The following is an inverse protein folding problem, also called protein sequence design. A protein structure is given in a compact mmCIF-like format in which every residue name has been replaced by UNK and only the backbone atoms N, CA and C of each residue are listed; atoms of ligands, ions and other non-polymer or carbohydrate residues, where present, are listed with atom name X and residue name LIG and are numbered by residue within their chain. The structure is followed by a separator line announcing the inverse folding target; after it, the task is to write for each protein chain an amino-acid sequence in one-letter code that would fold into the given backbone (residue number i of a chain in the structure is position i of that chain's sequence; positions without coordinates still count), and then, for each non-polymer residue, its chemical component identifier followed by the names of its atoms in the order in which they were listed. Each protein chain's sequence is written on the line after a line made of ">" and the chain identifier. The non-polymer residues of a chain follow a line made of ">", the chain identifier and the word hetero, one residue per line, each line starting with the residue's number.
data_IF_189485852163
#
_entry.id   IF_189485852163
#
_cell.length_a   1.000
_cell.length_b   1.000
_cell.length_c   1.000
_cell.angle_alpha   90.00
_cell.angle_beta   90.00
_cell.angle_gamma   90.00
#
_symmetry.space_group_name_H-M   'P 1'
#
loop_
_entity.id
_entity.type
_entity.pdbx_description
1 polymer ?
#
# COMPACT_ATOMS: atom_id res chain seq x y z
N UNK A 1 65.43 32.65 -14.98
CA UNK A 1 64.92 32.90 -14.30
C UNK A 1 64.54 31.17 -13.59
N UNK A 2 64.31 31.40 -12.22
CA UNK A 2 64.05 29.86 -12.02
C UNK A 2 62.63 29.42 -11.29
N UNK A 3 61.74 28.96 -12.28
CA UNK A 3 60.41 28.64 -12.24
C UNK A 3 59.82 28.12 -11.08
N UNK A 4 59.09 28.44 -9.46
CA UNK A 4 58.67 28.07 -8.74
C UNK A 4 58.19 26.34 -8.70
N UNK A 5 58.78 26.01 -8.60
CA UNK A 5 58.15 24.32 -8.03
C UNK A 5 57.03 24.33 -7.55
N UNK A 6 55.20 24.44 -8.15
CA UNK A 6 54.62 24.06 -6.55
C UNK A 6 54.40 22.85 -6.77
N UNK A 7 55.05 22.68 -4.98
CA UNK A 7 54.69 21.50 -4.51
C UNK A 7 53.23 21.08 -4.58
N UNK A 8 52.64 19.77 -4.99
CA UNK A 8 51.66 19.79 -4.26
C UNK A 8 51.30 18.43 -3.51
N UNK A 9 50.84 19.15 -2.51
CA UNK A 9 50.68 18.07 -1.05
C UNK A 9 50.19 16.83 -1.70
N UNK A 10 50.78 15.65 -1.35
CA UNK A 10 49.56 14.32 -1.69
C UNK A 10 48.99 14.18 -0.88
N UNK A 11 48.09 13.45 -0.42
CA UNK A 11 47.06 13.03 0.55
C UNK A 11 47.87 11.86 1.13
N UNK A 12 47.57 12.24 2.62
CA UNK A 12 48.61 10.86 3.44
C UNK A 12 47.52 9.75 3.54
N UNK A 13 48.19 8.71 4.04
CA UNK A 13 47.43 7.18 4.11
C UNK A 13 46.48 7.19 5.76
N UNK A 14 46.81 8.07 6.44
CA UNK A 14 46.11 8.39 7.49
C UNK A 14 44.46 9.16 7.43
N UNK A 15 45.00 10.28 6.55
CA UNK A 15 43.59 10.71 5.78
C UNK A 15 42.58 10.11 5.47
N UNK A 16 43.00 9.45 4.05
CA UNK A 16 42.33 7.81 3.30
C UNK A 16 41.92 7.21 4.48
N UNK A 17 42.37 6.89 5.68
CA UNK A 17 42.07 5.79 6.33
C UNK A 17 40.79 6.30 7.55
N UNK A 18 40.48 6.97 7.76
CA UNK A 18 39.96 8.39 8.42
C UNK A 18 38.71 8.65 7.71
N UNK A 19 38.46 9.25 6.38
CA UNK A 19 37.66 8.83 5.46
C UNK A 19 37.10 7.19 5.48
N UNK A 20 37.19 6.34 5.15
CA UNK A 20 36.36 5.18 5.41
C UNK A 20 36.29 4.63 6.35
N UNK A 21 36.92 4.82 7.58
CA UNK A 21 36.00 4.86 8.78
C UNK A 21 34.76 5.65 9.11
N UNK A 22 34.73 6.55 8.92
CA UNK A 22 33.67 7.66 9.18
C UNK A 22 32.44 7.14 7.68
N UNK A 23 33.16 6.69 7.00
CA UNK A 23 32.29 6.74 5.98
C UNK A 23 31.20 4.99 6.12
N UNK A 24 31.96 4.47 6.85
CA UNK A 24 32.28 3.13 7.26
C UNK A 24 30.88 3.11 8.68
N UNK A 25 31.00 4.11 9.47
CA UNK A 25 30.28 4.48 10.63
C UNK A 25 28.81 5.25 10.28
N UNK A 26 29.34 5.86 9.28
CA UNK A 26 27.45 6.67 9.01
C UNK A 26 26.78 5.81 8.33
N UNK A 27 27.65 4.81 7.55
CA UNK A 27 26.34 3.74 6.49
C UNK A 27 25.90 2.91 7.50
N UNK A 28 26.44 2.35 8.83
CA UNK A 28 25.88 1.57 9.94
C UNK A 28 24.30 2.32 10.26
N UNK A 29 24.29 3.00 10.87
CA UNK A 29 23.20 4.13 11.25
C UNK A 29 22.22 4.25 10.19
N UNK A 30 22.40 4.90 8.89
CA UNK A 30 21.44 5.04 7.57
C UNK A 30 20.99 4.04 7.29
N UNK A 31 20.82 2.82 7.46
CA UNK A 31 20.67 1.12 6.84
C UNK A 31 19.73 1.14 7.23
N UNK A 32 19.25 0.89 8.94
CA UNK A 32 18.40 0.52 9.79
C UNK A 32 17.23 1.88 9.11
N UNK A 33 16.98 2.90 8.97
CA UNK A 33 16.40 3.95 8.48
C UNK A 33 15.80 3.78 7.52
N UNK A 34 16.29 3.30 6.25
CA UNK A 34 15.93 3.13 4.79
C UNK A 34 14.49 2.34 5.06
N UNK A 35 14.56 0.46 5.40
CA UNK A 35 13.70 0.26 5.23
C UNK A 35 12.18 0.35 5.81
N UNK A 36 12.18 1.54 6.85
CA UNK A 36 10.71 1.65 7.00
C UNK A 36 10.13 2.91 6.36
N UNK A 37 11.53 3.65 6.01
CA UNK A 37 10.36 4.48 5.05
C UNK A 37 9.66 4.50 3.61
N UNK A 38 10.85 2.73 3.06
CA UNK A 38 10.30 2.39 1.95
C UNK A 38 9.25 2.00 2.53
N UNK A 39 8.43 1.03 3.16
CA UNK A 39 6.96 0.88 4.15
C UNK A 39 6.23 2.08 3.71
N UNK A 40 6.52 2.89 4.32
CA UNK A 40 5.91 4.45 4.35
C UNK A 40 5.48 4.88 2.78
N UNK A 41 6.24 5.08 2.61
CA UNK A 41 6.53 5.38 0.72
C UNK A 41 5.16 4.54 -0.12
N UNK A 42 5.29 3.21 0.29
CA UNK A 42 4.30 2.14 -0.42
C UNK A 42 2.86 2.28 -0.08
N UNK A 43 2.92 2.06 1.47
CA UNK A 43 1.48 2.87 2.11
C UNK A 43 0.74 4.00 1.75
N UNK A 44 1.57 5.22 1.71
CA UNK A 44 1.50 6.38 1.14
C UNK A 44 0.71 6.20 -0.30
N UNK A 45 1.61 5.28 -1.56
CA UNK A 45 0.94 5.23 -2.42
C UNK A 45 -0.39 4.54 -2.54
N UNK A 46 -0.45 3.56 -1.68
CA UNK A 46 -1.49 2.75 -1.38
C UNK A 46 -3.25 3.56 -1.10
N UNK A 47 -2.69 4.27 -0.33
CA UNK A 47 -3.56 5.16 0.56
C UNK A 47 -4.09 6.40 -0.95
N UNK A 48 -2.94 6.86 -1.73
CA UNK A 48 -3.55 7.65 -2.62
C UNK A 48 -3.75 7.06 -3.91
N UNK A 49 -3.75 5.86 -3.73
CA UNK A 49 -4.74 5.01 -5.13
C UNK A 49 -6.26 4.95 -4.54
N UNK A 50 -5.66 4.80 -3.50
CA UNK A 50 -7.51 3.87 -3.13
C UNK A 50 -8.08 5.53 -3.66
N UNK A 51 -7.34 6.75 -2.77
CA UNK A 51 -8.17 8.00 -2.95
C UNK A 51 -8.90 8.23 -4.13
N UNK A 52 -8.21 7.64 -5.28
CA UNK A 52 -8.39 7.73 -6.74
C UNK A 52 -9.78 7.26 -6.98
N UNK A 53 -9.56 5.39 -6.30
CA UNK A 53 -10.80 4.91 -6.23
C UNK A 53 -12.01 5.06 -5.92
N UNK A 54 -11.97 5.76 -4.82
CA UNK A 54 -13.14 6.18 -3.71
C UNK A 54 -14.06 7.11 -4.74
N UNK A 55 -12.93 8.09 -5.30
CA UNK A 55 -13.50 9.35 -6.49
C UNK A 55 -14.04 8.78 -8.17
N UNK A 56 -13.65 7.68 -8.25
CA UNK A 56 -14.08 6.74 -9.51
C UNK A 56 -15.67 6.09 -8.92
N UNK A 57 -15.20 5.35 -7.87
CA UNK A 57 -17.01 4.76 -7.77
C UNK A 57 -18.10 5.81 -7.34
N UNK A 58 -17.34 6.53 -6.64
CA UNK A 58 -18.46 7.63 -6.65
C UNK A 58 -19.57 8.47 -7.35
N UNK A 59 -18.18 8.31 -9.07
CA UNK A 59 -18.85 9.20 -9.99
C UNK A 59 -19.38 7.79 -10.70
N UNK A 60 -19.42 6.60 -11.21
CA UNK A 60 -20.01 5.63 -10.98
C UNK A 60 -21.03 5.40 -10.67
N UNK A 61 -21.30 5.38 -9.00
CA UNK A 61 -22.88 5.37 -8.60
C UNK A 61 -23.63 6.54 -8.85
N UNK A 62 -22.90 7.88 -9.04
CA UNK A 62 -23.88 9.05 -9.80
C UNK A 62 -24.39 8.72 -11.18
N UNK A 63 -23.68 7.94 -11.75
CA UNK A 63 -24.43 7.28 -12.87
C UNK A 63 -25.18 6.04 -12.87
N UNK A 64 -25.17 5.70 -11.48
CA UNK A 64 -26.46 4.52 -11.34
C UNK A 64 -25.42 3.37 -11.96
N UNK A 65 -24.39 3.05 -12.23
CA UNK A 65 -23.44 1.92 -12.76
C UNK A 65 -22.51 1.13 -12.08
N UNK A 66 -22.86 1.15 -10.74
CA UNK A 66 -21.78 0.41 -9.51
C UNK A 66 -22.43 -1.20 -9.77
N UNK A 67 -20.99 -1.58 -9.71
CA UNK A 67 -21.34 -2.93 -10.41
C UNK A 67 -21.70 -4.48 -9.04
N UNK A 68 -22.68 -5.38 -9.76
CA UNK A 68 -23.18 -6.19 -9.05
C UNK A 68 -22.21 -7.52 -9.22
N UNK A 69 -21.63 -7.66 -8.30
CA UNK A 69 -20.90 -9.30 -8.97
C UNK A 69 -20.93 -10.13 -8.08
N UNK A 70 -22.30 -11.21 -8.52
CA UNK A 70 -22.31 -12.21 -8.13
C UNK A 70 -20.65 -13.56 -7.92
N UNK A 71 -19.97 -13.06 -6.39
CA UNK A 71 -18.74 -13.66 -6.22
C UNK A 71 -18.35 -12.67 -4.83
N UNK A 72 -18.05 -12.87 -4.05
CA UNK A 72 -17.52 -12.25 -2.75
C UNK A 72 -16.40 -10.89 -3.10
N UNK A 73 -16.01 -10.79 -4.14
CA UNK A 73 -14.63 -10.70 -3.84
C UNK A 73 -13.92 -10.00 -5.33
N UNK A 74 -13.63 -8.76 -5.87
CA UNK A 74 -13.33 -8.49 -7.22
C UNK A 74 -11.60 -8.04 -6.99
N UNK A 75 -10.71 -8.20 -7.76
CA UNK A 75 -9.77 -7.58 -7.75
C UNK A 75 -9.83 -6.47 -8.72
N UNK A 76 -9.21 -5.35 -8.59
CA UNK A 76 -9.14 -4.32 -9.20
C UNK A 76 -8.30 -4.17 -10.47
N UNK A 77 -6.92 -4.65 -9.73
CA UNK A 77 -5.81 -4.92 -10.64
C UNK A 77 -5.65 -6.23 -11.25
N UNK A 78 -4.59 -6.13 -12.42
CA UNK A 78 -4.61 -7.17 -13.42
C UNK A 78 -4.25 -8.55 -12.45
N UNK A 79 -3.32 -8.74 -11.22
CA UNK A 79 -3.25 -9.60 -10.30
C UNK A 79 -3.52 -9.04 -8.89
N UNK A 80 -4.35 -9.99 -8.10
CA UNK A 80 -4.30 -9.52 -6.45
C UNK A 80 -4.28 -10.56 -6.05
N UNK A 81 -3.65 -10.85 -4.61
CA UNK A 81 -3.71 -11.76 -4.11
C UNK A 81 -4.80 -11.75 -2.41
N UNK A 82 -5.84 -12.31 -2.01
CA UNK A 82 -6.60 -12.05 -0.75
C UNK A 82 -6.02 -12.45 0.37
N UNK A 83 -6.41 -11.77 1.18
CA UNK A 83 -5.41 -12.30 2.83
C UNK A 83 -5.82 -13.31 3.15
N UNK A 84 -6.03 -14.09 2.83
CA UNK A 84 -6.54 -15.84 2.86
C UNK A 84 -5.72 -16.64 1.94
N UNK A 85 -4.69 -15.64 1.29
CA UNK A 85 -3.84 -16.66 0.33
C UNK A 85 -4.36 -16.95 -0.99
N UNK A 86 -5.86 -16.95 -1.09
CA UNK A 86 -6.36 -16.61 -2.62
C UNK A 86 -6.06 -15.77 -3.54
N UNK A 87 -5.44 -16.58 -4.73
CA UNK A 87 -4.74 -15.93 -5.59
C UNK A 87 -6.12 -15.31 -7.12
N UNK A 88 -6.39 -14.21 -7.36
CA UNK A 88 -7.26 -13.74 -7.88
C UNK A 88 -7.11 -12.83 -9.62
N UNK A 89 -6.90 -13.51 -10.57
CA UNK A 89 -6.57 -12.79 -11.71
C UNK A 89 -7.60 -12.33 -12.02
N UNK A 90 -8.01 -11.34 -12.54
CA UNK A 90 -9.21 -11.01 -13.28
C UNK A 90 -9.25 -11.56 -14.62
N UNK A 91 -10.37 -13.15 -14.21
CA UNK A 91 -10.90 -13.45 -16.31
C UNK A 91 -11.79 -12.27 -16.77
N UNK A 92 -10.90 -11.86 -17.82
CA UNK A 92 -11.45 -10.96 -18.64
C UNK A 92 -12.73 -10.73 -19.33
N UNK A 93 -13.54 -11.96 -18.07
CA UNK A 93 -15.19 -12.02 -18.72
C UNK A 93 -15.62 -10.58 -17.12
N UNK A 94 -15.80 -9.54 -18.01
CA UNK A 94 -17.13 -8.55 -18.05
C UNK A 94 -16.99 -7.63 -16.95
N UNK A 95 -17.00 -6.16 -17.56
CA UNK A 95 -17.72 -5.08 -17.07
C UNK A 95 -17.03 -4.02 -16.33
N UNK A 96 -16.23 -4.33 -14.97
CA UNK A 96 -15.62 -3.84 -14.50
C UNK A 96 -14.21 -2.91 -14.91
N UNK A 97 -13.37 -3.39 -15.14
CA UNK A 97 -11.91 -2.97 -15.81
C UNK A 97 -12.45 -2.04 -16.92
N UNK A 98 -13.59 -2.14 -18.14
CA UNK A 98 -14.00 -1.01 -19.17
C UNK A 98 -14.33 -0.19 -18.21
N UNK A 99 -15.36 -0.29 -16.83
CA UNK A 99 -16.19 0.56 -16.47
C UNK A 99 -15.10 1.48 -15.75
N UNK A 100 -14.16 0.85 -14.77
CA UNK A 100 -13.24 1.49 -14.19
C UNK A 100 -12.04 2.33 -15.14
N UNK A 101 -11.77 2.38 -16.25
CA UNK A 101 -11.18 2.87 -17.03
C UNK A 101 -11.40 3.88 -17.53
N UNK A 102 -12.69 4.28 -17.43
CA UNK A 102 -13.39 5.46 -17.64
C UNK A 102 -13.49 6.72 -17.07
N UNK A 103 -13.04 6.02 -15.69
CA UNK A 103 -13.30 6.81 -14.70
C UNK A 103 -11.88 7.63 -14.17
N UNK A 104 -11.09 6.46 -14.73
CA UNK A 104 -9.70 6.44 -13.58
C UNK A 104 -8.94 6.91 -14.91
N UNK A 105 -8.03 8.15 -14.88
CA UNK A 105 -7.27 9.10 -15.20
C UNK A 105 -5.88 8.74 -15.23
N UNK A 106 -5.38 7.76 -13.76
CA UNK A 106 -3.90 7.08 -13.65
C UNK A 106 -4.20 5.84 -13.30
N UNK A 107 -3.28 4.77 -14.28
CA UNK A 107 -2.30 3.49 -13.62
C UNK A 107 -2.44 3.25 -12.74
N UNK A 108 -3.20 2.65 -11.78
CA UNK A 108 -3.12 1.99 -10.38
C UNK A 108 -2.08 0.58 -10.44
N UNK A 109 -1.44 1.07 -9.08
CA UNK A 109 -0.69 0.09 -9.00
C UNK A 109 0.30 -0.06 -8.08
N UNK A 110 -0.37 -1.20 -7.16
CA UNK A 110 0.18 -1.61 -5.95
C UNK A 110 1.76 -2.27 -6.28
N UNK A 111 2.68 -1.14 -5.22
CA UNK A 111 4.07 -0.89 -5.01
C UNK A 111 4.06 -2.60 -4.83
N UNK A 112 5.17 -3.32 -5.25
CA UNK A 112 4.98 -4.80 -4.40
C UNK A 112 6.02 -4.86 -3.45
N UNK A 113 5.53 -5.22 -2.73
CA UNK A 113 5.65 -5.34 -1.02
C UNK A 113 6.28 -6.86 -0.82
N UNK A 114 7.39 -6.91 0.41
CA UNK A 114 7.98 -8.44 1.01
C UNK A 114 6.87 -9.56 0.59
N UNK A 115 7.56 -10.29 0.21
CA UNK A 115 6.25 -11.57 -0.47
C UNK A 115 5.92 -12.28 0.64
N UNK A 116 4.25 -12.40 0.91
CA UNK A 116 3.36 -12.99 1.04
C UNK A 116 2.49 -12.21 2.44
N UNK A 117 1.27 -11.79 1.49
CA UNK A 117 0.52 -10.90 2.31
C UNK A 117 -0.92 -10.41 0.72
N UNK A 118 -1.66 -9.98 1.44
CA UNK A 118 -2.69 -9.02 0.61
C UNK A 118 -2.36 -8.58 -0.36
N UNK A 119 -2.37 -8.51 -1.98
CA UNK A 119 -1.77 -8.19 -2.39
C UNK A 119 -3.05 -7.26 -3.63
N UNK A 120 -2.69 -5.83 -3.55
CA UNK A 120 -3.87 -5.13 -5.01
C UNK A 120 -5.10 -4.71 -3.60
N UNK A 121 -5.98 -3.97 -4.32
CA UNK A 121 -7.29 -3.53 -4.31
C UNK A 121 -8.22 -4.10 -4.61
N UNK A 122 -9.37 -4.04 -3.53
CA UNK A 122 -10.93 -4.96 -3.93
C UNK A 122 -11.88 -4.24 -3.79
N UNK A 123 -13.02 -5.07 -4.47
CA UNK A 123 -14.32 -4.37 -4.42
C UNK A 123 -15.46 -5.56 -4.15
N UNK A 124 -16.20 -5.34 -3.20
CA UNK A 124 -16.91 -6.34 -3.17
C UNK A 124 -18.30 -5.82 -2.87
N UNK A 125 -19.32 -5.80 -3.47
CA UNK A 125 -20.68 -5.33 -3.64
C UNK A 125 -21.84 -5.35 -2.83
N UNK A 126 -21.38 -6.49 -1.97
CA UNK A 126 -22.54 -6.69 -1.03
C UNK A 126 -21.88 -7.11 -0.12
N UNK A 127 -21.06 -6.24 0.97
CA UNK A 127 -20.51 -6.81 2.15
C UNK A 127 -21.11 -6.73 3.37
N UNK A 128 -21.17 -7.82 4.13
CA UNK A 128 -22.44 -7.98 5.23
C UNK A 128 -22.12 -6.44 6.51
N UNK A 129 -23.00 -6.19 7.13
CA UNK A 129 -22.74 -5.66 8.30
C UNK A 129 -21.13 -6.23 9.19
N UNK A 130 -20.29 -4.85 9.30
CA UNK A 130 -19.47 -5.37 10.34
C UNK A 130 -19.03 -4.44 11.36
N UNK A 131 -18.19 -5.19 12.31
CA UNK A 131 -17.72 -3.82 13.49
C UNK A 131 -16.29 -4.77 13.80
N UNK A 132 -15.38 -3.81 13.73
CA UNK A 132 -13.80 -4.04 14.06
C UNK A 132 -13.56 -4.78 15.30
N UNK A 133 -13.16 -5.87 15.27
CA UNK A 133 -12.73 -6.86 16.66
C UNK A 133 -11.98 -5.66 17.44
N UNK A 134 -10.83 -4.88 17.07
CA UNK A 134 -9.95 -3.98 17.07
C UNK A 134 -10.33 -3.09 18.10
N UNK A 135 -11.22 -2.27 16.69
CA UNK A 135 -11.80 -1.16 17.20
C UNK A 135 -13.39 -1.15 17.08
N UNK A 136 -14.16 -1.58 17.94
CA UNK A 136 -15.77 -1.13 18.27
C UNK A 136 -15.98 -0.25 17.68
N UNK A 137 -15.80 0.80 17.81
CA UNK A 137 -16.81 1.99 17.66
C UNK A 137 -16.50 2.37 16.51
N UNK A 138 -15.17 1.19 15.30
CA UNK A 138 -15.75 1.52 13.83
C UNK A 138 -16.25 0.14 13.01
N UNK A 139 -17.56 0.76 12.79
CA UNK A 139 -18.67 -0.50 12.08
C UNK A 139 -18.90 0.05 10.71
N UNK A 140 -18.83 -1.05 9.76
CA UNK A 140 -19.14 -1.16 8.42
C UNK A 140 -20.52 -1.03 8.20
N UNK A 141 -21.31 -0.47 7.44
CA UNK A 141 -22.90 -0.70 7.23
C UNK A 141 -22.89 -1.89 5.83
N UNK A 142 -23.96 -2.51 5.82
CA UNK A 142 -24.14 -3.22 4.32
C UNK A 142 -24.15 -2.77 3.48
N UNK A 143 -23.46 -3.15 2.28
CA UNK A 143 -22.80 -1.86 1.34
C UNK A 143 -21.79 -2.26 0.21
N UNK A 144 -21.03 -1.81 -0.79
CA UNK A 144 -20.32 -2.11 -1.35
C UNK A 144 -18.90 -1.23 -0.81
N UNK A 145 -18.45 -2.27 -0.48
CA UNK A 145 -17.06 -1.71 0.08
C UNK A 145 -16.05 -1.84 -1.36
N UNK A 146 -14.63 -0.77 -0.58
CA UNK A 146 -12.92 -1.51 -1.28
C UNK A 146 -12.42 -1.31 0.30
N UNK A 147 -11.42 -2.75 0.11
CA UNK A 147 -10.68 -2.85 0.75
C UNK A 147 -8.98 -3.19 0.30
N UNK A 148 -7.80 -2.87 0.78
CA UNK A 148 -6.78 -3.16 0.64
C UNK A 148 -5.88 -3.00 1.99
N UNK A 149 -4.74 -3.93 1.85
CA UNK A 149 -3.91 -3.96 2.83
C UNK A 149 -2.72 -2.51 3.04
N UNK A 150 -2.33 -2.92 4.35
CA UNK A 150 -1.28 -1.45 4.50
C UNK A 150 0.17 -2.78 5.11
N UNK A 151 1.63 -2.73 4.76
CA UNK A 151 2.25 -3.23 4.99
C UNK A 151 2.51 -2.90 6.51
N UNK A 152 3.29 -4.27 7.50
CA UNK A 152 3.72 -3.49 9.07
C UNK A 152 4.27 -2.74 9.04
N UNK A 153 4.06 -1.12 9.43
CA UNK A 153 4.25 0.01 9.91
C UNK A 153 3.54 -0.22 11.86
N UNK A 154 4.47 0.65 12.04
CA UNK A 154 3.51 0.84 13.45
C UNK A 154 2.19 1.70 13.13
N UNK A 155 1.15 0.80 12.75
CA UNK A 155 0.09 1.02 11.98
C UNK A 155 -1.02 1.76 13.51
N UNK A 156 -1.27 3.02 13.64
CA UNK A 156 -2.68 3.80 14.09
C UNK A 156 -3.41 3.70 13.54
N UNK A 157 -4.74 3.99 14.18
CA UNK A 157 -5.96 4.41 13.80
C UNK A 157 -5.70 5.00 13.11
N UNK A 158 -4.86 5.74 12.13
CA UNK A 158 -4.65 6.47 10.73
C UNK A 158 -4.01 6.21 9.98
N UNK A 159 -4.17 5.32 9.72
CA UNK A 159 -2.61 4.28 8.74
C UNK A 159 -3.90 4.29 7.76
N UNK A 160 -5.46 3.92 7.97
CA UNK A 160 -6.11 3.63 6.54
C UNK A 160 -7.22 4.71 6.06
N UNK A 161 -6.45 5.73 5.98
CA UNK A 161 -7.29 7.24 5.59
C UNK A 161 -7.80 6.96 4.45
N UNK A 162 -9.10 7.52 3.99
CA UNK A 162 -10.18 7.54 4.97
C UNK A 162 -10.79 6.20 5.31
N UNK A 163 -10.63 4.88 5.10
CA UNK A 163 -11.28 3.91 5.54
C UNK A 163 -10.75 2.78 6.65
N UNK A 164 -11.46 2.43 7.26
CA UNK A 164 -11.54 1.75 8.66
C UNK A 164 -10.18 0.71 8.62
N UNK A 165 -9.41 0.53 9.32
CA UNK A 165 -8.49 -0.29 9.71
C UNK A 165 -9.05 -1.54 10.85
N UNK A 166 -8.61 -2.62 9.84
CA UNK A 166 -8.88 -4.33 10.77
C UNK A 166 -7.76 -4.90 10.62
N UNK A 167 -7.14 -4.81 11.60
CA UNK A 167 -6.08 -6.47 11.73
C UNK A 167 -6.39 -7.44 11.67
N UNK A 168 -6.37 -8.44 10.26
CA UNK A 168 -6.12 -9.49 10.19
C UNK A 168 -4.72 -10.13 10.80
N UNK A 169 -5.02 -10.91 11.96
CA UNK A 169 -4.46 -11.73 12.36
C UNK A 169 -4.86 -13.25 11.75
N UNK A 170 -3.65 -13.17 10.58
CA UNK A 170 -3.37 -14.58 10.32
C UNK A 170 -3.18 -15.74 11.46
N UNK A 171 -3.92 -16.79 11.24
CA UNK A 171 -3.90 -17.41 12.30
C UNK A 171 -2.66 -18.86 11.78
N UNK A 172 -1.73 -19.28 12.10
CA UNK A 172 -1.06 -18.49 13.52
C UNK A 172 -0.66 -17.60 13.42
N UNK A 173 -0.72 -16.29 14.83
CA UNK A 173 0.04 -15.01 14.17
C UNK A 173 1.60 -15.06 13.84
N UNK A 174 1.37 -14.24 12.38
CA UNK A 174 2.61 -13.82 11.32
C UNK A 174 3.25 -12.62 12.44
N UNK A 175 4.30 -12.44 12.63
CA UNK A 175 5.03 -11.14 12.61
C UNK A 175 4.64 -10.00 11.48
N UNK A 176 4.88 -11.05 10.36
CA UNK A 176 3.99 -10.09 9.09
C UNK A 176 2.48 -9.60 9.04
N UNK A 177 2.01 -9.90 9.95
CA UNK A 177 0.24 -9.58 9.95
C UNK A 177 -0.19 -8.36 9.35
N UNK A 178 -0.18 -8.14 8.14
CA UNK A 178 -0.79 -6.71 7.37
C UNK A 178 -2.03 -6.04 8.00
N UNK A 179 -2.34 -5.14 7.55
CA UNK A 179 -3.60 -3.91 8.39
C UNK A 179 -4.26 -4.23 7.09
N UNK A 180 -5.81 -4.98 7.21
CA UNK A 180 -6.59 -4.31 6.06
C UNK A 180 -7.51 -3.36 6.46
N UNK A 181 -7.60 -2.46 5.63
CA UNK A 181 -8.46 -1.15 5.26
C UNK A 181 -9.42 -1.65 4.75
N UNK A 182 -10.62 -1.23 4.70
CA UNK A 182 -11.69 -0.96 4.70
C UNK A 182 -12.63 0.13 4.37
N UNK A 183 -13.29 0.57 3.44
CA UNK A 183 -14.27 2.03 3.28
C UNK A 183 -15.01 1.59 2.78
N UNK A 184 -16.63 2.12 2.95
CA UNK A 184 -17.88 1.40 2.40
C UNK A 184 -18.11 2.68 1.32
N UNK A 185 -18.69 2.82 0.52
CA UNK A 185 -18.24 3.34 -0.71
C UNK A 185 -20.29 4.08 -0.85
N UNK A 186 -20.65 3.87 0.22
CA UNK A 186 -22.11 4.47 0.13
C UNK A 186 -22.42 5.20 0.83
N UNK A 187 -20.85 5.46 2.25
CA UNK A 187 -20.96 6.54 2.78
C UNK A 187 -20.74 7.78 2.36
N UNK A 188 -22.05 9.10 2.71
CA UNK A 188 -21.51 10.25 2.58
C UNK A 188 -20.87 11.29 3.57
#
# INVERSE_FOLDING_TARGET
>A
MPTGVNKRDGFTLIELLVVIFIIALLASIVGVSINKQRIRSRNAKRNADIRQLINAFALINADNLMPVLEGALWCILPFCRDPFGGTYSIDESTSTKDLLSQYLNSSLSDPPGGRNGAIGYWYQSNFPDYTSVVYPSLSIKNGPVLYWSLEPDTITMDSCKPGIPIMVQESPPDPASRTICMVNLDYK
#
